data_IF_479356373075
#
_entry.id   IF_479356373075
#
_cell.length_a   1.000
_cell.length_b   1.000
_cell.length_c   1.000
_cell.angle_alpha   90.00
_cell.angle_beta   90.00
_cell.angle_gamma   90.00
#
_symmetry.space_group_name_H-M   'P 1'
#
loop_
_entity.id
_entity.type
_entity.pdbx_description
1 polymer ?
#
# COMPACT_ATOMS: atom_id res chain seq x y z
N UNK A 1 -7.12 38.87 14.02
CA UNK A 1 -7.53 37.96 13.51
C UNK A 1 -6.46 37.43 13.36
N UNK A 2 -6.63 35.73 13.97
CA UNK A 2 -5.59 34.68 14.10
C UNK A 2 -5.15 34.11 12.79
N UNK A 3 -4.26 33.92 12.05
CA UNK A 3 -4.15 33.72 10.96
C UNK A 3 -4.85 32.28 10.80
N UNK A 4 -5.18 31.70 9.32
CA UNK A 4 -6.16 30.55 8.79
C UNK A 4 -4.96 29.47 9.36
N UNK A 5 -5.43 28.73 10.20
CA UNK A 5 -4.98 27.12 11.08
C UNK A 5 -5.28 26.63 9.42
N UNK A 6 -4.16 26.54 8.42
CA UNK A 6 -3.96 26.09 6.94
C UNK A 6 -4.21 24.03 8.05
N UNK A 7 -4.80 23.24 7.06
CA UNK A 7 -4.95 21.52 7.67
C UNK A 7 -5.87 22.09 8.94
N UNK A 8 -6.22 22.62 9.66
CA UNK A 8 -7.10 22.27 10.64
C UNK A 8 -8.66 22.35 10.04
N UNK A 9 -9.77 21.47 10.86
CA UNK A 9 -10.92 21.10 10.31
C UNK A 9 -11.84 22.12 10.92
N UNK A 10 -12.24 23.22 9.92
CA UNK A 10 -12.85 23.82 10.09
C UNK A 10 -14.50 23.43 10.06
N UNK A 11 -14.76 22.97 9.82
CA UNK A 11 -16.36 21.46 9.61
C UNK A 11 -15.68 20.45 10.93
N UNK A 12 -17.26 20.00 11.31
CA UNK A 12 -17.12 18.59 12.31
C UNK A 12 -16.93 17.67 10.90
N UNK A 13 -15.87 16.96 11.01
CA UNK A 13 -15.46 15.77 10.35
C UNK A 13 -15.03 14.39 11.00
N UNK A 14 -15.75 14.86 12.09
CA UNK A 14 -15.84 13.05 12.92
C UNK A 14 -16.29 12.10 12.06
N UNK A 15 -17.00 11.90 11.02
CA UNK A 15 -16.46 11.00 10.36
C UNK A 15 -15.59 10.19 9.02
N UNK A 16 -14.41 11.08 9.27
CA UNK A 16 -13.66 11.52 7.78
C UNK A 16 -12.33 10.29 9.08
N UNK A 17 -11.78 9.76 8.22
CA UNK A 17 -10.88 8.82 8.79
C UNK A 17 -9.81 8.47 7.49
N UNK A 18 -8.76 9.24 6.97
CA UNK A 18 -7.39 9.02 6.24
C UNK A 18 -6.45 7.83 6.51
N UNK A 19 -6.88 6.84 5.62
CA UNK A 19 -4.95 6.01 5.58
C UNK A 19 -4.19 6.17 5.01
N UNK A 20 -2.78 6.71 5.58
CA UNK A 20 -1.68 6.91 4.55
C UNK A 20 -1.15 6.04 4.31
N UNK A 21 -1.03 5.16 3.24
CA UNK A 21 0.17 4.25 2.57
C UNK A 21 1.20 5.17 3.07
N UNK A 22 2.15 4.66 3.75
CA UNK A 22 3.48 4.83 4.27
C UNK A 22 4.38 4.23 3.90
N UNK A 23 4.45 3.94 2.64
CA UNK A 23 5.65 2.93 1.75
C UNK A 23 6.94 3.40 1.82
N UNK A 24 7.15 4.65 1.87
CA UNK A 24 8.32 5.43 1.78
C UNK A 24 8.59 5.88 0.44
N UNK A 25 8.25 5.77 -0.69
CA UNK A 25 8.60 5.30 -2.24
C UNK A 25 7.46 6.47 -3.03
N UNK A 26 8.31 7.17 -3.60
CA UNK A 26 7.01 8.08 -4.48
C UNK A 26 7.74 7.88 -6.19
N UNK A 27 7.74 8.65 -6.69
CA UNK A 27 7.88 8.54 -8.39
C UNK A 27 9.31 7.79 -8.78
N UNK A 28 10.31 8.63 -8.80
CA UNK A 28 11.59 8.10 -8.92
C UNK A 28 12.86 7.45 -8.03
N UNK A 29 12.43 7.46 -6.20
CA UNK A 29 12.79 7.33 -5.29
C UNK A 29 12.32 7.29 -3.81
N UNK A 30 13.02 6.55 -2.99
CA UNK A 30 12.00 7.10 -1.73
C UNK A 30 12.58 8.43 -1.28
N UNK A 31 11.03 8.87 -0.68
CA UNK A 31 11.18 10.07 -0.19
C UNK A 31 11.90 11.01 0.40
N UNK A 32 12.08 10.38 1.15
CA UNK A 32 13.66 10.59 2.35
C UNK A 32 15.10 11.38 1.02
N UNK A 33 15.09 10.74 -0.09
CA UNK A 33 15.89 11.48 -1.17
C UNK A 33 15.95 12.80 -2.31
N UNK A 34 14.14 13.09 -1.91
CA UNK A 34 13.33 13.41 -2.96
C UNK A 34 12.84 14.64 -2.06
N UNK A 35 12.24 14.48 -1.24
CA UNK A 35 11.34 15.61 -0.07
C UNK A 35 10.95 14.61 0.45
N UNK A 36 11.46 15.17 1.83
CA UNK A 36 11.41 14.28 3.22
C UNK A 36 10.01 15.10 4.08
N UNK A 37 9.29 13.76 4.50
CA UNK A 37 7.89 14.01 4.91
C UNK A 37 7.97 13.88 6.28
N UNK A 38 9.37 13.97 6.92
CA UNK A 38 9.14 13.71 8.34
C UNK A 38 9.38 15.29 9.46
N UNK A 39 8.74 15.06 10.05
CA UNK A 39 8.16 14.04 11.45
C UNK A 39 6.48 14.36 10.66
N UNK A 40 6.11 12.74 10.12
CA UNK A 40 4.83 12.90 9.59
C UNK A 40 3.74 12.85 10.66
N UNK A 41 3.31 12.24 11.37
CA UNK A 41 2.88 12.68 12.46
C UNK A 41 2.28 13.25 13.17
N UNK A 42 4.17 14.06 13.43
CA UNK A 42 4.05 15.30 14.34
C UNK A 42 2.74 17.07 13.37
N UNK A 43 3.20 16.43 12.06
CA UNK A 43 2.81 17.42 11.35
C UNK A 43 0.70 17.73 11.01
N UNK A 44 0.73 15.88 11.15
CA UNK A 44 -0.93 15.65 10.98
C UNK A 44 -1.58 16.42 12.54
N UNK A 45 -0.74 15.62 13.43
CA UNK A 45 -1.26 16.31 14.66
C UNK A 45 -1.12 18.02 15.16
N UNK A 46 -0.14 19.04 14.31
CA UNK A 46 -0.17 19.57 14.39
C UNK A 46 -1.33 20.57 13.40
N UNK A 47 -1.85 19.78 12.70
CA UNK A 47 -3.20 20.47 11.62
C UNK A 47 -4.18 19.63 12.72
N UNK A 48 -4.46 19.25 13.82
CA UNK A 48 -5.36 19.30 14.74
C UNK A 48 -6.24 17.58 14.30
N UNK A 49 -5.66 16.66 13.49
CA UNK A 49 -5.80 15.48 13.39
C UNK A 49 -5.83 14.81 14.94
N UNK A 50 -6.07 13.98 14.92
CA UNK A 50 -5.55 12.65 15.40
C UNK A 50 -5.14 12.04 14.63
N UNK A 51 -4.04 11.54 15.17
CA UNK A 51 -2.96 10.35 14.50
C UNK A 51 -2.88 9.04 15.28
N UNK A 52 -2.84 8.27 14.14
CA UNK A 52 -2.73 6.66 14.69
C UNK A 52 -1.34 6.31 13.99
N UNK A 53 -0.67 5.39 14.47
CA UNK A 53 0.56 4.75 13.66
C UNK A 53 0.73 3.19 13.65
N UNK A 54 0.42 2.82 12.81
CA UNK A 54 0.31 1.00 12.90
C UNK A 54 1.71 0.43 11.72
N UNK A 55 1.53 -0.54 11.74
CA UNK A 55 1.95 -2.04 10.62
C UNK A 55 1.12 -2.09 10.21
N UNK A 56 0.88 -1.62 8.55
CA UNK A 56 0.11 -1.43 7.49
C UNK A 56 -0.03 -3.01 6.66
N UNK A 57 0.86 -3.86 7.31
CA UNK A 57 0.47 -5.43 6.68
C UNK A 57 0.01 -6.34 8.20
N UNK A 58 -0.51 -5.43 9.21
CA UNK A 58 -0.48 -5.94 10.51
C UNK A 58 -2.56 -5.81 10.39
N UNK A 59 -3.35 -6.90 10.43
CA UNK A 59 -4.96 -6.92 10.58
C UNK A 59 -5.53 -6.32 11.94
N UNK A 60 -4.72 -7.21 12.53
CA UNK A 60 -5.29 -6.67 14.23
C UNK A 60 -5.11 -5.02 14.63
N UNK A 61 -3.82 -4.75 13.92
CA UNK A 61 -3.84 -2.80 14.20
C UNK A 61 -4.42 -2.30 13.27
N UNK A 62 -4.75 -2.81 12.04
CA UNK A 62 -5.94 -2.19 11.06
C UNK A 62 -7.53 -1.77 11.78
N UNK A 63 -7.87 -3.22 12.17
CA UNK A 63 -9.31 -3.14 13.11
C UNK A 63 -8.98 -2.42 14.52
N UNK A 64 -8.16 -2.39 15.03
CA UNK A 64 -7.98 -1.74 16.48
C UNK A 64 -7.92 -0.01 16.26
N UNK A 65 -7.26 0.50 14.83
CA UNK A 65 -6.87 1.86 14.45
C UNK A 65 -8.35 2.34 13.85
N UNK A 66 -9.30 1.20 12.76
CA UNK A 66 -10.72 1.56 12.80
C UNK A 66 -11.63 1.88 13.70
N UNK A 67 -11.26 0.70 14.96
CA UNK A 67 -12.23 1.04 15.83
C UNK A 67 -12.14 2.36 16.58
N UNK A 68 -11.08 2.55 16.85
CA UNK A 68 -10.86 3.78 17.35
C UNK A 68 -10.18 5.04 16.87
N UNK A 69 -10.36 5.19 15.35
CA UNK A 69 -11.06 6.42 14.32
C UNK A 69 -12.69 6.35 14.38
N UNK A 70 -13.20 5.39 14.90
CA UNK A 70 -14.74 5.83 14.75
C UNK A 70 -15.03 5.93 15.81
N UNK A 71 -14.31 5.86 16.84
CA UNK A 71 -15.04 6.48 18.28
C UNK A 71 -14.35 7.81 18.62
N UNK A 72 -13.12 8.13 17.85
CA UNK A 72 -12.67 9.62 17.84
C UNK A 72 -13.63 10.71 17.61
N UNK A 73 -13.68 12.02 17.89
CA UNK A 73 -14.35 12.94 17.82
C UNK A 73 -13.84 14.24 17.11
N UNK A 74 -13.62 14.25 15.53
CA UNK A 74 -13.02 15.01 14.74
C UNK A 74 -12.17 13.93 13.80
N UNK A 75 -11.46 14.32 12.67
CA UNK A 75 -11.13 13.71 11.53
C UNK A 75 -9.97 12.78 12.30
N UNK A 76 -9.58 12.15 11.87
CA UNK A 76 -8.83 10.85 11.88
C UNK A 76 -7.70 10.53 11.10
N UNK A 77 -6.01 10.57 10.91
CA UNK A 77 -5.14 9.80 10.22
C UNK A 77 -4.60 8.01 10.52
N UNK A 78 -4.80 7.68 9.80
CA UNK A 78 -4.21 6.39 10.46
C UNK A 78 -2.65 6.44 9.62
N UNK A 79 -1.34 6.15 10.08
CA UNK A 79 -0.35 6.05 9.35
C UNK A 79 0.04 4.94 9.55
N UNK A 80 -0.18 4.03 8.32
CA UNK A 80 0.18 2.50 7.73
C UNK A 80 1.65 2.73 7.41
N UNK A 81 2.49 1.69 8.28
CA UNK A 81 3.70 1.64 7.21
C UNK A 81 3.55 0.40 6.41
N UNK A 82 4.11 0.68 5.36
CA UNK A 82 3.48 -0.68 4.37
C UNK A 82 5.10 -0.91 3.63
N UNK A 83 5.10 -2.01 2.90
CA UNK A 83 5.82 -2.11 1.79
C UNK A 83 5.09 -2.17 0.51
N UNK A 84 5.96 -1.08 -0.46
CA UNK A 84 5.56 -0.88 -1.76
C UNK A 84 5.57 -2.15 -2.40
N UNK A 85 5.00 -2.74 -3.24
CA UNK A 85 5.41 -4.04 -4.24
C UNK A 85 5.16 -5.28 -2.63
N UNK A 86 4.41 -5.06 -1.61
CA UNK A 86 4.52 -5.94 -0.70
C UNK A 86 3.42 -7.60 -1.35
N UNK A 87 4.51 -8.68 -1.11
CA UNK A 87 3.99 -9.76 -1.77
C UNK A 87 4.88 -10.79 -3.09
N UNK A 88 5.39 -9.60 -3.58
CA UNK A 88 6.12 -9.94 -5.13
C UNK A 88 7.87 -9.28 -4.48
N UNK A 89 8.44 -10.70 -4.40
CA UNK A 89 10.15 -10.91 -4.04
C UNK A 89 10.73 -9.19 -4.53
N UNK A 90 10.93 -9.61 -6.15
CA UNK A 90 11.24 -8.79 -6.48
C UNK A 90 11.18 -7.39 -6.94
N UNK A 91 9.52 -6.88 -5.80
CA UNK A 91 9.18 -5.68 -6.50
C UNK A 91 9.10 -4.55 -4.79
N UNK A 92 9.61 -5.50 -3.79
CA UNK A 92 9.34 -5.12 -2.51
C UNK A 92 10.70 -4.16 -2.10
N UNK A 93 9.85 -2.79 -2.04
CA UNK A 93 10.89 -2.30 -1.31
C UNK A 93 11.68 -1.40 -2.79
N UNK A 94 10.91 -1.71 -3.77
CA UNK A 94 12.25 -0.87 -5.10
C UNK A 94 11.78 0.09 -5.99
N UNK A 95 11.44 1.36 -5.80
CA UNK A 95 11.29 2.41 -6.51
C UNK A 95 11.37 2.21 -8.03
N UNK A 96 11.44 1.38 -8.69
CA UNK A 96 11.64 1.14 -9.96
C UNK A 96 10.18 0.79 -10.42
N UNK A 97 10.00 -0.39 -9.27
CA UNK A 97 8.53 -0.91 -9.80
C UNK A 97 7.33 -0.06 -9.38
N UNK A 98 7.27 1.29 -8.98
CA UNK A 98 6.20 2.09 -8.93
C UNK A 98 5.24 2.23 -10.49
N UNK A 99 5.92 2.85 -11.49
CA UNK A 99 5.39 2.80 -13.05
C UNK A 99 5.70 1.87 -13.92
N UNK A 100 6.52 0.77 -13.63
CA UNK A 100 7.11 -0.33 -14.71
C UNK A 100 6.20 -1.36 -14.96
N UNK A 101 5.38 -1.51 -15.90
CA UNK A 101 4.86 -2.81 -16.13
C UNK A 101 5.62 -4.62 -16.08
N UNK A 102 5.52 -5.00 -15.69
CA UNK A 102 6.03 -6.22 -15.54
C UNK A 102 6.32 -6.93 -16.68
N UNK A 103 7.28 -7.43 -17.26
CA UNK A 103 7.21 -7.97 -18.28
C UNK A 103 6.66 -9.81 -18.39
N UNK A 104 5.80 -10.49 -19.18
CA UNK A 104 5.08 -11.41 -19.08
C UNK A 104 5.52 -12.59 -18.29
N UNK A 105 6.97 -12.77 -17.77
CA UNK A 105 7.70 -13.86 -17.45
C UNK A 105 7.24 -13.26 -16.22
N UNK A 106 7.74 -11.83 -15.61
CA UNK A 106 7.65 -11.01 -14.47
C UNK A 106 6.22 -11.04 -13.88
N UNK A 107 5.57 -10.97 -14.86
CA UNK A 107 3.82 -11.44 -14.08
C UNK A 107 3.62 -12.70 -13.80
N UNK A 108 3.97 -14.05 -14.67
CA UNK A 108 3.76 -15.38 -14.09
C UNK A 108 4.61 -15.20 -12.88
N UNK A 109 5.59 -14.87 -12.46
CA UNK A 109 6.16 -14.99 -11.08
C UNK A 109 5.55 -14.44 -10.02
N UNK A 110 4.69 -13.07 -10.59
CA UNK A 110 4.38 -12.40 -9.26
C UNK A 110 2.97 -12.56 -9.08
N UNK A 111 2.41 -13.25 -10.64
CA UNK A 111 1.06 -14.28 -9.63
C UNK A 111 1.25 -15.25 -8.69
N UNK A 112 2.70 -16.00 -9.34
CA UNK A 112 2.69 -17.47 -8.23
C UNK A 112 2.70 -17.11 -6.76
N UNK A 113 3.89 -15.85 -6.77
CA UNK A 113 4.31 -15.28 -5.43
C UNK A 113 3.12 -14.57 -4.30
N UNK A 114 2.46 -13.77 -5.10
CA UNK A 114 0.67 -13.55 -4.56
C UNK A 114 -0.45 -14.38 -4.20
N UNK A 115 -0.10 -15.69 -5.44
CA UNK A 115 -0.83 -16.80 -4.51
C UNK A 115 -0.10 -17.55 -3.56
N UNK A 116 0.81 -16.93 -3.72
CA UNK A 116 2.05 -18.18 -2.41
C UNK A 116 2.10 -19.89 -2.57
N UNK A 117 2.14 -20.04 -4.13
CA UNK A 117 2.20 -21.20 -4.82
C UNK A 117 3.67 -21.17 -4.82
N UNK A 118 4.25 -22.67 -4.75
CA UNK A 118 5.72 -23.05 -5.27
C UNK A 118 5.67 -23.46 -6.78
N UNK A 119 6.85 -23.30 -7.16
CA UNK A 119 7.58 -23.62 -8.75
C UNK A 119 7.35 -25.33 -8.72
N UNK A 120 7.56 -26.57 -7.77
CA UNK A 120 6.41 -27.62 -7.86
C UNK A 120 5.35 -27.64 -7.97
N UNK A 121 4.48 -26.90 -7.46
CA UNK A 121 3.30 -26.88 -7.18
C UNK A 121 2.07 -26.24 -8.42
N UNK A 122 2.92 -25.42 -9.07
CA UNK A 122 2.31 -24.69 -9.99
C UNK A 122 1.52 -24.97 -11.34
N UNK A 123 1.98 -26.27 -11.88
CA UNK A 123 0.90 -27.04 -12.87
C UNK A 123 -0.24 -27.55 -12.11
N UNK A 124 -0.09 -28.21 -10.96
CA UNK A 124 -1.03 -28.80 -10.51
C UNK A 124 -1.90 -27.99 -9.87
N UNK A 125 -1.66 -26.62 -9.29
CA UNK A 125 -2.46 -25.32 -9.10
C UNK A 125 -2.84 -24.90 -10.48
N UNK A 126 -2.70 -24.68 -11.07
CA UNK A 126 -3.14 -23.92 -12.95
C UNK A 126 -4.06 -25.36 -13.45
N UNK A 127 -3.61 -26.66 -13.40
CA UNK A 127 -4.95 -27.95 -13.22
C UNK A 127 -6.12 -27.56 -12.88
N UNK A 128 -5.77 -27.00 -11.69
CA UNK A 128 -7.17 -26.65 -10.64
C UNK A 128 -7.87 -25.47 -10.70
N UNK A 129 -7.33 -24.15 -11.05
CA UNK A 129 -8.21 -22.88 -11.38
C UNK A 129 -7.90 -22.36 -13.04
N UNK A 130 -8.87 -22.78 -13.87
CA UNK A 130 -8.99 -22.91 -14.96
C UNK A 130 -8.74 -21.37 -15.72
N UNK A 131 -9.22 -20.45 -14.89
CA UNK A 131 -9.60 -18.78 -14.64
C UNK A 131 -7.74 -18.75 -14.35
N UNK A 132 -7.15 -18.65 -13.91
CA UNK A 132 -5.81 -18.61 -13.63
C UNK A 132 -4.91 -19.20 -14.89
N UNK A 133 -5.40 -20.40 -15.26
CA UNK A 133 -4.46 -20.98 -16.44
C UNK A 133 -4.70 -20.14 -17.73
N UNK A 134 -5.71 -19.08 -17.95
CA UNK A 134 -6.36 -18.58 -18.97
C UNK A 134 -5.02 -17.17 -18.80
N UNK A 135 -5.13 -16.76 -17.95
CA UNK A 135 -4.39 -15.71 -18.02
C UNK A 135 -2.58 -16.03 -17.80
N UNK A 136 -2.30 -16.91 -17.32
CA UNK A 136 -0.68 -17.31 -17.38
C UNK A 136 -0.33 -17.61 -19.10
N UNK A 137 -0.97 -18.58 -19.68
CA UNK A 137 -1.26 -18.69 -21.05
C UNK A 137 -1.39 -17.54 -22.42
N UNK A 138 -1.91 -16.77 -21.91
CA UNK A 138 -2.29 -15.34 -22.27
C UNK A 138 -0.74 -14.86 -22.27
N UNK A 139 -0.39 -14.20 -21.33
CA UNK A 139 0.59 -14.36 -20.68
C UNK A 139 2.07 -15.06 -21.27
N UNK A 140 1.81 -16.17 -21.59
CA UNK A 140 3.17 -16.73 -21.81
C UNK A 140 2.92 -16.32 -23.60
N UNK A 141 1.95 -16.29 -24.31
CA UNK A 141 1.80 -16.05 -25.36
C UNK A 141 2.66 -14.79 -26.12
N UNK A 142 2.10 -13.68 -25.19
CA UNK A 142 2.73 -12.46 -24.98
C UNK A 142 4.43 -12.46 -24.94
N UNK A 143 5.21 -13.92 -24.08
CA UNK A 143 6.42 -13.20 -24.24
C UNK A 143 7.02 -14.09 -25.59
N UNK A 144 6.39 -14.63 -26.92
CA UNK A 144 7.02 -14.55 -27.41
C UNK A 144 6.84 -14.00 -28.62
N UNK A 145 6.27 -13.13 -28.56
CA UNK A 145 6.26 -11.90 -29.84
C UNK A 145 7.50 -10.74 -29.17
#
# INVERSE_FOLDING_TARGET
>A
MSAPKLGLPMHGLDNLTVILDYNKIQLDNFVAKILDLEPVLAKWQAFGWTAIEIDGHDFDQIGKALDQAEATVGPVIVVAHTVKGKGVSFMENDPEWHGKAPKPAEAIQAIREILGVGDAAWEGYLAKTPGTRVLVDELSALAKT
#
